data_IF_488190861726
#
_entry.id   IF_488190861726
#
_cell.length_a   1.000
_cell.length_b   1.000
_cell.length_c   1.000
_cell.angle_alpha   90.00
_cell.angle_beta   90.00
_cell.angle_gamma   90.00
#
_symmetry.space_group_name_H-M   'P 1'
#
loop_
_entity.id
_entity.type
_entity.pdbx_description
1 polymer ?
#
# COMPACT_ATOMS: atom_id res chain seq x y z
N UNK A 1 18.71 1.05 19.18
CA UNK A 1 19.16 1.00 17.68
C UNK A 1 18.56 1.98 16.52
N UNK A 2 19.30 2.24 15.68
CA UNK A 2 18.99 2.91 14.73
C UNK A 2 18.36 1.92 13.54
N UNK A 3 17.38 2.17 13.67
CA UNK A 3 16.47 0.98 12.31
C UNK A 3 17.21 2.18 11.01
N UNK A 4 17.67 1.17 10.11
CA UNK A 4 17.77 1.66 8.58
C UNK A 4 17.45 1.16 7.88
N UNK A 5 15.89 2.01 6.75
CA UNK A 5 15.65 1.90 6.29
C UNK A 5 16.30 1.52 4.94
N UNK A 6 15.95 0.40 3.88
CA UNK A 6 16.68 0.64 2.39
C UNK A 6 16.77 2.45 1.63
N UNK A 7 17.10 2.29 0.60
CA UNK A 7 16.94 3.55 -0.03
C UNK A 7 15.82 4.44 -0.54
N UNK A 8 14.95 3.30 -1.57
CA UNK A 8 13.68 3.48 -1.63
C UNK A 8 12.48 3.40 -0.22
N UNK A 9 12.56 2.79 0.63
CA UNK A 9 11.73 3.07 2.19
C UNK A 9 12.22 4.62 2.17
N UNK A 10 13.58 4.70 2.63
CA UNK A 10 14.18 6.19 3.40
C UNK A 10 13.39 7.55 2.11
N UNK A 11 13.45 7.31 0.59
CA UNK A 11 12.85 7.93 -0.05
C UNK A 11 11.68 8.13 0.16
N UNK A 12 10.44 7.21 0.09
CA UNK A 12 8.98 7.44 0.30
C UNK A 12 8.80 7.93 1.50
N UNK A 13 9.60 7.50 2.85
CA UNK A 13 9.72 8.20 4.38
C UNK A 13 9.49 9.45 3.92
N UNK A 14 10.11 10.34 3.00
CA UNK A 14 10.91 11.31 2.79
C UNK A 14 10.02 12.09 2.18
N UNK A 15 9.38 11.75 1.10
CA UNK A 15 8.53 12.10 0.30
C UNK A 15 7.19 12.52 0.98
N UNK A 16 6.62 11.14 1.09
CA UNK A 16 5.54 10.85 1.91
C UNK A 16 5.56 12.11 3.35
N UNK A 17 6.24 12.23 3.95
CA UNK A 17 6.63 13.49 5.05
C UNK A 17 6.20 14.64 4.71
N UNK A 18 6.42 15.19 3.30
CA UNK A 18 6.15 16.83 3.02
C UNK A 18 4.70 16.73 2.41
N UNK A 19 3.68 15.60 2.62
CA UNK A 19 2.34 16.11 2.31
C UNK A 19 1.81 16.30 3.30
N UNK A 20 1.03 17.43 3.24
CA UNK A 20 -0.09 17.88 3.93
C UNK A 20 -0.87 16.34 4.54
N UNK A 21 -1.65 16.95 5.75
CA UNK A 21 -1.94 15.89 6.73
C UNK A 21 -3.18 15.30 5.42
N UNK A 22 -3.88 15.94 4.69
CA UNK A 22 -5.11 15.27 3.98
C UNK A 22 -5.01 14.51 3.58
N UNK A 23 -4.35 15.21 2.03
CA UNK A 23 -3.62 14.17 1.05
C UNK A 23 -2.70 13.31 1.59
N UNK A 24 -2.21 13.04 2.47
CA UNK A 24 -1.59 12.38 3.09
C UNK A 24 -2.44 10.59 4.01
N UNK A 25 -3.44 11.77 4.37
CA UNK A 25 -4.94 10.77 5.09
C UNK A 25 -5.36 10.10 3.91
N UNK A 26 -5.27 10.75 2.71
CA UNK A 26 -6.40 10.24 1.24
C UNK A 26 -5.52 9.21 0.17
N UNK A 27 -3.83 9.05 0.27
CA UNK A 27 -3.30 8.13 0.10
C UNK A 27 -3.23 6.76 1.09
N UNK A 28 -3.17 7.14 2.16
CA UNK A 28 -3.55 5.94 3.23
C UNK A 28 -4.87 5.51 2.54
N UNK A 29 -5.93 5.73 2.44
CA UNK A 29 -6.72 4.86 2.20
C UNK A 29 -7.34 4.92 1.11
N UNK A 30 -6.48 5.06 0.16
CA UNK A 30 -6.69 5.36 -1.53
C UNK A 30 -5.65 3.50 -1.01
N UNK A 31 -4.97 3.77 -1.12
CA UNK A 31 -3.98 2.19 -0.60
C UNK A 31 -4.74 1.43 -0.11
N UNK A 32 -5.37 1.26 1.28
CA UNK A 32 -6.22 0.34 1.74
C UNK A 32 -7.36 -0.17 0.82
N UNK A 33 -8.16 1.03 -0.13
CA UNK A 33 -9.22 0.35 -0.72
C UNK A 33 -8.27 -0.34 -2.22
N UNK A 34 -7.26 0.04 -2.89
CA UNK A 34 -6.45 -0.98 -3.35
C UNK A 34 -5.73 -2.55 -3.15
N UNK A 35 -5.45 -2.29 -2.13
CA UNK A 35 -5.05 -3.92 -1.33
C UNK A 35 -6.11 -4.29 -1.18
N UNK A 36 -7.73 -4.12 -0.69
CA UNK A 36 -8.86 -4.47 -0.25
C UNK A 36 -9.15 -4.92 -1.74
N UNK A 37 -9.29 -4.20 -2.99
CA UNK A 37 -10.01 -4.40 -4.53
C UNK A 37 -9.16 -6.04 -5.02
N UNK A 38 -7.21 -5.83 -4.64
CA UNK A 38 -6.50 -7.27 -5.08
C UNK A 38 -6.64 -8.16 -4.29
N UNK A 39 -6.84 -8.42 -2.68
CA UNK A 39 -7.17 -9.23 -1.95
C UNK A 39 -8.78 -10.21 -2.51
N UNK A 40 -9.80 -8.96 -2.73
CA UNK A 40 -10.73 -9.73 -3.06
C UNK A 40 -10.88 -10.49 -4.64
N UNK A 41 -9.82 -9.88 -5.60
CA UNK A 41 -9.97 -10.47 -7.03
C UNK A 41 -9.02 -11.74 -6.65
N UNK A 42 -7.68 -11.57 -5.90
CA UNK A 42 -7.13 -12.85 -6.38
C UNK A 42 -7.97 -14.05 -5.38
N UNK A 43 -8.70 -13.75 -4.20
CA UNK A 43 -9.98 -14.39 -3.45
C UNK A 43 -10.47 -15.03 -4.45
N UNK A 44 -11.19 -14.30 -4.94
CA UNK A 44 -12.15 -14.85 -6.64
C UNK A 44 -11.51 -15.76 -7.05
N UNK A 45 -10.16 -15.52 -7.70
CA UNK A 45 -9.35 -16.01 -8.33
C UNK A 45 -9.09 -17.78 -7.62
N UNK A 46 -8.68 -17.96 -6.98
CA UNK A 46 -8.21 -18.81 -5.84
C UNK A 46 -9.36 -20.09 -5.88
N UNK A 47 -10.56 -18.93 -5.52
CA UNK A 47 -11.81 -20.26 -5.23
C UNK A 47 -12.47 -20.54 -6.62
N UNK A 48 -11.97 -20.03 -7.62
CA UNK A 48 -12.54 -20.15 -8.89
C UNK A 48 -11.44 -21.38 -9.82
N UNK A 49 -10.26 -21.70 -8.98
CA UNK A 49 -9.23 -22.76 -9.01
C UNK A 49 -9.61 -23.80 -8.32
N UNK A 50 -10.78 -23.67 -7.17
CA UNK A 50 -10.97 -25.33 -6.64
C UNK A 50 -10.88 -24.63 -4.62
N UNK A 51 -10.04 -23.99 -4.45
CA UNK A 51 -9.24 -23.55 -3.23
C UNK A 51 -8.17 -24.18 -3.55
N UNK A 52 -7.04 -23.88 -2.63
CA UNK A 52 -5.47 -24.64 -1.93
C UNK A 52 -5.98 -24.95 -1.73
N UNK A 53 -5.63 -26.82 -1.52
CA UNK A 53 -5.82 -28.18 -0.84
C UNK A 53 -4.67 -27.74 0.68
N UNK A 54 -4.12 -26.59 0.61
CA UNK A 54 -2.92 -26.67 1.52
C UNK A 54 -2.15 -25.00 1.47
N UNK A 55 -1.51 -24.49 2.44
CA UNK A 55 -0.80 -23.08 2.70
C UNK A 55 0.01 -23.26 1.23
N UNK A 56 1.09 -24.14 0.99
CA UNK A 56 2.00 -23.61 -0.49
C UNK A 56 1.24 -23.42 -1.58
N UNK A 57 0.04 -24.45 -2.02
CA UNK A 57 -0.62 -24.68 -3.22
C UNK A 57 -1.19 -23.23 -3.29
N UNK A 58 -2.08 -22.66 -1.86
CA UNK A 58 -2.79 -21.41 -1.88
C UNK A 58 -1.61 -20.12 -2.26
N UNK A 59 -0.66 -20.43 -1.57
CA UNK A 59 0.60 -19.47 -2.01
C UNK A 59 1.03 -19.08 -3.26
N UNK A 60 0.69 -20.68 -4.15
CA UNK A 60 0.93 -20.72 -5.47
C UNK A 60 0.03 -20.20 -6.55
N UNK A 61 -1.13 -20.46 -5.94
CA UNK A 61 -2.18 -19.53 -6.95
C UNK A 61 -2.48 -18.36 -6.72
N UNK A 62 -1.69 -17.62 -5.71
CA UNK A 62 -2.18 -16.04 -5.31
C UNK A 62 -0.76 -15.87 -5.75
N UNK A 63 0.08 -16.55 -5.99
CA UNK A 63 1.31 -15.62 -7.10
C UNK A 63 1.09 -15.72 -8.34
N UNK A 64 0.28 -16.76 -8.85
CA UNK A 64 -0.14 -17.27 -10.43
C UNK A 64 -1.09 -15.77 -10.55
N UNK A 65 -2.32 -15.64 -9.84
CA UNK A 65 -3.40 -14.71 -9.93
C UNK A 65 -2.85 -13.58 -10.21
N UNK A 66 -1.56 -12.76 -9.68
CA UNK A 66 -1.31 -11.92 -9.73
C UNK A 66 -0.64 -11.60 -11.31
N UNK A 67 0.11 -12.65 -12.34
CA UNK A 67 1.13 -12.75 -13.31
C UNK A 67 -0.20 -13.01 -14.51
N UNK A 68 -1.72 -13.20 -14.20
CA UNK A 68 -2.71 -13.25 -15.52
C UNK A 68 -2.49 -11.73 -15.69
N UNK A 69 -3.15 -11.93 -17.35
CA UNK A 69 -3.41 -10.38 -18.00
C UNK A 69 -4.98 -9.93 -17.38
N UNK A 70 -5.28 -10.71 -17.05
CA UNK A 70 -7.12 -10.82 -17.03
C UNK A 70 -6.95 -9.43 -15.22
N UNK A 71 -5.75 -10.34 -13.97
CA UNK A 71 -5.36 -9.41 -13.23
C UNK A 71 -4.93 -8.06 -13.44
N UNK A 72 -4.06 -7.86 -14.32
CA UNK A 72 -3.15 -6.87 -14.36
C UNK A 72 -4.25 -5.83 -15.20
N UNK A 73 -5.32 -5.91 -16.17
CA UNK A 73 -6.26 -4.92 -16.48
C UNK A 73 -7.07 -4.69 -15.43
N UNK A 74 -7.51 -5.67 -14.61
CA UNK A 74 -8.39 -5.30 -13.56
C UNK A 74 -7.62 -4.66 -12.41
N UNK A 75 -6.56 -4.81 -12.19
CA UNK A 75 -6.08 -4.04 -11.18
C UNK A 75 -5.45 -2.07 -11.87
N UNK A 76 -5.41 -2.65 -13.08
CA UNK A 76 -5.00 -0.88 -13.38
C UNK A 76 -6.32 0.11 -13.76
N UNK A 77 -7.41 -0.79 -13.97
CA UNK A 77 -8.68 -0.01 -14.33
C UNK A 77 -8.75 0.30 -12.53
N UNK A 78 -9.11 -0.59 -11.38
CA UNK A 78 -9.02 -0.15 -10.15
C UNK A 78 -8.17 1.05 -9.65
N UNK A 79 -7.21 0.48 -9.99
CA UNK A 79 -6.20 2.12 -9.93
C UNK A 79 -6.58 3.15 -10.15
N UNK A 80 -6.98 3.17 -11.24
CA UNK A 80 -7.58 4.36 -11.62
C UNK A 80 -8.68 5.20 -10.96
N UNK A 81 -9.83 4.44 -10.79
CA UNK A 81 -11.15 4.75 -10.01
C UNK A 81 -10.37 5.55 -8.70
N UNK A 82 -9.70 4.55 -8.03
CA UNK A 82 -8.89 4.83 -6.76
C UNK A 82 -8.51 6.15 -6.63
N UNK A 83 -7.60 6.22 -8.00
CA UNK A 83 -6.74 7.53 -7.54
C UNK A 83 -7.62 9.14 -7.77
N UNK A 84 -8.61 9.05 -8.54
CA UNK A 84 -9.60 9.70 -9.17
C UNK A 84 -10.43 9.96 -7.65
N UNK A 85 -11.33 8.98 -7.29
CA UNK A 85 -12.19 9.07 -6.14
C UNK A 85 -11.36 9.65 -5.01
N UNK A 86 -10.34 9.58 -4.45
CA UNK A 86 -9.09 9.98 -3.81
C UNK A 86 -8.71 11.28 -3.48
N UNK A 87 -8.42 11.48 -5.17
CA UNK A 87 -7.37 13.26 -5.65
C UNK A 87 -6.29 12.65 -5.46
N UNK A 88 -5.56 11.25 -5.08
CA UNK A 88 -4.02 11.21 -5.03
C UNK A 88 -3.31 10.84 -6.57
N UNK A 89 -2.20 10.91 -6.63
CA UNK A 89 -1.10 11.13 -7.58
C UNK A 89 -0.83 9.34 -7.00
N UNK A 90 -0.67 8.82 -8.49
CA UNK A 90 0.35 7.33 -8.94
C UNK A 90 1.51 7.31 -7.63
N UNK A 91 2.28 8.10 -7.60
CA UNK A 91 3.44 8.24 -7.02
C UNK A 91 3.04 8.51 -5.26
N UNK A 92 2.05 8.57 -4.93
CA UNK A 92 1.73 8.99 -3.75
C UNK A 92 1.32 7.26 -2.93
N UNK A 93 0.19 7.04 -3.76
CA UNK A 93 -0.37 5.57 -3.90
C UNK A 93 0.93 4.84 -3.70
N UNK A 94 1.96 4.96 -4.52
CA UNK A 94 3.43 4.08 -4.44
C UNK A 94 3.70 4.36 -2.75
N UNK A 95 3.71 5.62 -2.58
CA UNK A 95 4.75 5.41 -1.43
C UNK A 95 4.19 4.81 -0.34
N UNK A 96 3.16 4.52 -0.53
CA UNK A 96 1.90 4.16 0.95
C UNK A 96 2.16 2.04 0.42
N UNK A 97 2.03 1.86 -0.47
CA UNK A 97 2.20 0.29 -0.69
C UNK A 97 3.58 0.29 -0.44
N UNK A 98 4.80 1.09 -0.93
CA UNK A 98 5.89 0.55 -0.16
C UNK A 98 6.16 0.62 0.92
N UNK A 99 5.46 1.69 1.91
CA UNK A 99 5.93 1.83 3.46
C UNK A 99 4.80 0.76 4.11
N UNK A 100 3.69 0.26 3.37
CA UNK A 100 2.72 -0.91 4.14
C UNK A 100 3.44 -2.72 3.77
N UNK A 101 4.65 -2.42 3.10
CA UNK A 101 5.23 -3.66 2.77
C UNK A 101 5.83 -3.99 3.84
N UNK A 102 6.64 -3.21 4.73
CA UNK A 102 7.34 -3.38 6.34
C UNK A 102 6.58 -2.97 6.91
N UNK A 103 5.77 -2.18 7.30
CA UNK A 103 4.08 -1.37 7.91
C UNK A 103 4.58 -1.54 9.52
N UNK A 104 6.41 -1.88 10.15
CA UNK A 104 6.57 -1.53 10.75
C UNK A 104 6.50 -0.23 12.24
N UNK A 105 5.91 -0.78 13.38
CA UNK A 105 6.17 0.49 14.73
C UNK A 105 7.16 1.54 14.22
N UNK A 106 8.31 1.16 14.05
CA UNK A 106 9.89 1.86 13.91
C UNK A 106 9.97 2.87 12.45
N UNK A 107 9.35 2.21 11.42
CA UNK A 107 8.97 2.68 9.99
C UNK A 107 7.82 4.51 10.19
N UNK A 108 6.80 4.12 10.98
CA UNK A 108 5.51 4.95 11.25
C UNK A 108 6.23 5.87 12.22
N UNK A 109 6.42 5.76 13.09
CA UNK A 109 7.46 6.44 14.08
C UNK A 109 8.44 7.38 13.26
N UNK A 110 9.15 7.16 11.72
CA UNK A 110 10.08 7.75 11.88
C UNK A 110 9.35 8.72 10.50
N UNK A 111 8.20 8.20 10.13
CA UNK A 111 7.29 8.86 9.69
C UNK A 111 6.89 10.14 10.33
N UNK A 112 6.32 10.19 11.12
CA UNK A 112 5.34 10.76 12.29
C UNK A 112 6.99 11.43 12.59
N UNK A 113 7.89 11.21 13.04
CA UNK A 113 9.36 12.41 13.28
C UNK A 113 9.70 13.44 12.50
N UNK A 114 9.61 12.97 11.41
CA UNK A 114 9.73 13.94 9.76
C UNK A 114 8.02 14.64 9.75
N UNK A 115 7.35 14.17 9.68
CA UNK A 115 6.15 14.94 9.55
C UNK A 115 6.33 16.12 10.80
N UNK A 116 6.41 16.01 11.81
CA UNK A 116 6.83 16.88 13.76
C UNK A 116 7.63 17.80 12.87
N UNK A 117 8.85 17.43 12.41
CA UNK A 117 9.80 18.42 12.26
C UNK A 117 9.06 19.31 11.03
N UNK A 118 8.59 18.76 10.09
CA UNK A 118 8.04 20.22 8.88
C UNK A 118 6.87 20.53 9.32
N UNK A 119 5.91 20.23 10.00
CA UNK A 119 4.71 20.88 10.45
C UNK A 119 3.80 20.37 9.68
N UNK A 120 3.80 19.16 8.93
CA UNK A 120 3.17 18.17 8.22
C UNK A 120 2.03 17.95 9.34
N UNK A 121 1.98 17.30 10.42
CA UNK A 121 1.14 16.66 11.52
C UNK A 121 0.89 15.04 11.74
N UNK A 122 1.11 14.85 12.44
CA UNK A 122 0.91 13.43 12.38
C UNK A 122 0.14 12.58 11.70
N UNK A 123 0.29 11.27 11.07
CA UNK A 123 -0.78 10.45 10.24
C UNK A 123 -0.84 9.04 10.63
N UNK A 124 -0.23 8.87 11.95
CA UNK A 124 -0.77 7.44 12.66
C UNK A 124 0.23 7.59 13.54
N UNK A 125 -0.85 7.67 15.20
CA UNK A 125 -1.00 7.61 16.56
C UNK A 125 -1.11 9.00 17.36
N UNK A 126 -2.17 9.51 18.09
CA UNK A 126 -2.26 8.02 19.20
C UNK A 126 -4.03 8.15 18.73
N UNK A 127 -4.30 6.10 18.74
CA UNK A 127 -5.84 6.12 19.26
C UNK A 127 -5.55 5.58 20.79
#
# INVERSE_FOLDING_TARGET
MATTFDEATAAAIAAFAQLDFHTAAQAMRAEADYDHERDLWITRYIDEQGGGEDDDEYDALHEEAQTTPEFMQFIDAARKEILEYFGVTDEQLDWVILLREDDSDALWAEVNRQRNALGTGEVRGDL
#
